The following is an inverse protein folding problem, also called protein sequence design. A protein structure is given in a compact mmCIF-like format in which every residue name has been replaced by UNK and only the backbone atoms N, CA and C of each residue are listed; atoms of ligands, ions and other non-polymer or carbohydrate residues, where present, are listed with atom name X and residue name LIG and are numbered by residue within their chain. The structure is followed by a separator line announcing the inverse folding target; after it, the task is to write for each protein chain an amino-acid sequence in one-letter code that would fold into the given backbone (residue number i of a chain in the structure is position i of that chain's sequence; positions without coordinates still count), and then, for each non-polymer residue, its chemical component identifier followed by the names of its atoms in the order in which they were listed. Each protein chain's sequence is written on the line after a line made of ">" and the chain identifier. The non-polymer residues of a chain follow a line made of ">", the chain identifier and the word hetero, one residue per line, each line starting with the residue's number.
data_IF_060258823504
#
_entry.id   IF_060258823504
#
_cell.length_a   1.000
_cell.length_b   1.000
_cell.length_c   1.000
_cell.angle_alpha   90.00
_cell.angle_beta   90.00
_cell.angle_gamma   90.00
#
_symmetry.space_group_name_H-M   'P 1'
#
loop_
_entity.id
_entity.type
_entity.pdbx_description
1 polymer ?
#
# COMPACT_ATOMS: atom_id res chain seq x y z
N UNK A 1 -14.49 -14.86 4.31
CA UNK A 1 -13.80 -13.84 4.36
C UNK A 1 -14.37 -12.85 4.31
N UNK A 2 -15.10 -11.94 4.24
CA UNK A 2 -15.68 -10.59 4.26
C UNK A 2 -14.55 -9.34 3.90
N UNK A 3 -14.03 -9.00 3.06
CA UNK A 3 -13.43 -7.69 2.49
C UNK A 3 -13.94 -6.76 2.68
N UNK A 4 -13.52 -5.69 3.84
CA UNK A 4 -13.95 -4.50 3.65
C UNK A 4 -13.17 -3.48 3.43
N UNK A 5 -13.46 -2.50 2.33
CA UNK A 5 -12.58 -1.16 1.92
C UNK A 5 -12.68 -0.42 2.67
N UNK A 6 -11.96 0.23 3.65
CA UNK A 6 -11.90 1.60 4.72
C UNK A 6 -10.92 2.73 3.87
N UNK A 7 -11.71 3.90 3.65
CA UNK A 7 -11.22 5.18 2.82
C UNK A 7 -12.24 6.33 3.63
N UNK A 8 -11.64 7.37 2.65
CA UNK A 8 -12.02 8.35 3.32
C UNK A 8 -10.70 9.36 3.17
N UNK A 9 -11.32 10.92 3.22
CA UNK A 9 -10.54 12.04 2.71
C UNK A 9 -9.81 12.10 3.81
N UNK A 10 -8.36 12.95 3.52
CA UNK A 10 -7.87 13.31 4.40
C UNK A 10 -7.85 14.22 5.68
N UNK A 11 -7.21 13.32 6.69
CA UNK A 11 -8.35 13.99 7.78
C UNK A 11 -9.40 14.02 8.52
N UNK A 12 -10.31 12.75 7.60
CA UNK A 12 -11.69 12.08 8.14
C UNK A 12 -11.46 11.71 9.32
N UNK A 13 -10.28 11.15 10.20
CA UNK A 13 -10.25 10.12 11.15
C UNK A 13 -10.24 8.65 10.65
N UNK A 14 -10.06 8.36 9.55
CA UNK A 14 -10.00 6.98 9.13
C UNK A 14 -8.87 6.18 9.84
N UNK A 15 -7.87 6.75 10.26
CA UNK A 15 -6.95 6.13 11.19
C UNK A 15 -7.25 5.88 12.37
N UNK A 16 -7.93 6.57 13.01
CA UNK A 16 -9.05 6.71 14.52
C UNK A 16 -9.82 5.05 14.29
N UNK A 17 -10.43 5.06 13.00
CA UNK A 17 -11.23 3.86 12.67
C UNK A 17 -10.54 2.70 12.56
N UNK A 18 -9.43 2.59 11.92
CA UNK A 18 -8.86 1.58 11.56
C UNK A 18 -8.15 0.82 13.12
N UNK A 19 -7.76 2.13 14.05
CA UNK A 19 -7.23 1.62 15.24
C UNK A 19 -7.90 1.12 16.28
N UNK A 20 -9.85 1.44 16.04
CA UNK A 20 -10.30 0.97 16.99
C UNK A 20 -10.81 -0.39 16.65
N UNK A 21 -11.13 -0.77 15.22
CA UNK A 21 -11.32 -1.70 15.10
C UNK A 21 -10.35 -3.02 15.54
N UNK A 22 -9.02 -2.33 15.05
CA UNK A 22 -7.69 -3.27 15.79
C UNK A 22 -7.65 -3.83 17.01
N UNK A 23 -7.98 -2.52 17.82
CA UNK A 23 -7.33 -2.61 19.13
C UNK A 23 -9.21 -3.35 19.67
N UNK A 24 -10.12 -2.61 19.64
CA UNK A 24 -10.90 -3.30 20.55
C UNK A 24 -12.19 -3.98 19.76
N UNK A 25 -11.80 -4.84 18.49
CA UNK A 25 -12.57 -5.60 18.01
C UNK A 25 -11.71 -6.60 17.33
N UNK A 26 -10.91 -6.47 17.47
CA UNK A 26 -9.75 -7.30 17.36
C UNK A 26 -9.53 -7.85 15.58
N UNK A 27 -10.08 -7.03 14.90
CA UNK A 27 -10.40 -7.03 13.52
C UNK A 27 -8.47 -6.60 13.08
N UNK A 28 -8.59 -7.62 12.03
CA UNK A 28 -7.22 -7.29 11.13
C UNK A 28 -7.53 -6.41 9.97
N UNK A 29 -6.74 -5.22 10.08
CA UNK A 29 -6.24 -3.92 9.61
C UNK A 29 -4.86 -4.20 8.22
N UNK A 30 -5.32 -4.01 7.10
CA UNK A 30 -4.13 -4.30 5.67
C UNK A 30 -4.66 -2.52 5.72
N UNK A 31 -3.07 -2.35 5.68
CA UNK A 31 -2.90 -0.48 5.42
C UNK A 31 -1.81 -1.16 4.25
N UNK A 32 -2.52 -0.23 3.33
CA UNK A 32 -2.26 -0.01 1.86
C UNK A 32 -0.66 0.82 1.86
N UNK A 33 -0.89 1.82 2.45
CA UNK A 33 0.46 2.79 2.54
C UNK A 33 1.58 1.99 3.59
N UNK A 34 1.41 1.11 3.94
CA UNK A 34 2.54 0.67 4.62
C UNK A 34 2.93 -0.48 4.06
N UNK A 35 2.42 -1.42 3.23
CA UNK A 35 2.06 -2.26 2.41
C UNK A 35 3.15 -1.54 1.25
N UNK A 36 3.08 -0.75 0.64
CA UNK A 36 3.67 0.20 -0.49
C UNK A 36 5.54 0.11 0.05
N UNK A 37 5.32 0.60 1.17
CA UNK A 37 6.78 1.02 1.89
C UNK A 37 7.55 -0.21 1.69
N UNK A 38 6.94 -1.61 2.26
CA UNK A 38 7.32 -2.83 2.64
C UNK A 38 7.54 -3.50 1.44
N UNK A 39 6.66 -3.34 -0.15
CA UNK A 39 7.26 -3.97 -1.15
C UNK A 39 8.53 -3.34 -1.71
N UNK A 40 8.74 -2.00 -1.24
CA UNK A 40 10.13 -1.34 -1.64
C UNK A 40 11.40 -1.87 -1.02
N UNK A 41 11.57 -2.53 0.41
CA UNK A 41 12.56 -2.82 0.88
C UNK A 41 13.45 -3.35 0.61
N UNK A 42 15.01 -3.53 1.17
CA UNK A 42 15.68 -4.19 0.42
C UNK A 42 15.82 -5.58 0.18
N UNK A 43 15.97 -6.59 -0.71
CA UNK A 43 15.66 -7.62 -1.14
C UNK A 43 14.19 -8.42 -1.74
N UNK A 44 13.52 -6.48 -1.86
CA UNK A 44 12.41 -7.01 -2.60
C UNK A 44 12.36 -6.81 -4.39
N UNK A 45 11.69 -7.93 -4.67
CA UNK A 45 11.96 -7.55 -6.42
C UNK A 45 11.31 -6.07 -7.26
N UNK A 46 10.50 -5.31 -6.23
CA UNK A 46 9.97 -4.16 -6.36
C UNK A 46 11.06 -3.29 -6.72
N UNK A 47 11.47 -2.90 -5.63
CA UNK A 47 13.05 -2.41 -5.13
C UNK A 47 13.84 -2.73 -6.52
N UNK A 48 14.20 -4.24 -7.00
CA UNK A 48 15.47 -4.42 -7.65
C UNK A 48 14.76 -3.55 -8.83
N UNK A 49 13.44 -4.06 -9.59
CA UNK A 49 12.95 -3.63 -10.70
C UNK A 49 13.00 -1.84 -10.67
N UNK A 50 12.83 -0.83 -9.31
CA UNK A 50 12.79 0.33 -9.52
C UNK A 50 14.50 0.73 -9.45
N UNK A 51 15.18 0.13 -9.06
CA UNK A 51 16.90 0.67 -8.91
C UNK A 51 17.31 -0.08 -10.84
N UNK A 52 16.84 -1.23 -11.70
CA UNK A 52 17.29 -0.96 -13.03
C UNK A 52 16.19 0.22 -13.59
N UNK A 53 15.36 0.11 -13.22
CA UNK A 53 14.86 1.61 -14.08
C UNK A 53 15.26 2.66 -13.72
N UNK A 54 15.54 3.31 -12.67
CA UNK A 54 15.73 4.51 -12.11
C UNK A 54 17.39 4.80 -12.09
N UNK A 55 18.25 3.85 -12.09
CA UNK A 55 20.00 3.83 -11.49
C UNK A 55 20.21 3.85 -9.80
N UNK A 56 20.83 3.09 -9.65
CA UNK A 56 21.38 3.18 -8.11
C UNK A 56 21.33 4.35 -7.24
N UNK A 57 20.98 5.43 -7.97
CA UNK A 57 20.81 7.04 -7.24
C UNK A 57 20.15 6.74 -6.34
N UNK A 58 18.80 6.08 -7.09
CA UNK A 58 17.68 6.08 -6.15
C UNK A 58 17.61 5.04 -5.06
N UNK A 59 19.18 4.85 -4.80
CA UNK A 59 19.07 4.27 -3.14
C UNK A 59 19.75 5.44 -2.30
N UNK A 60 19.64 4.98 -1.14
CA UNK A 60 20.13 5.82 0.63
C UNK A 60 21.93 5.70 0.07
N UNK A 61 22.40 6.51 0.12
CA UNK A 61 23.75 6.08 -0.08
C UNK A 61 25.06 5.90 0.88
N UNK A 62 24.16 5.62 2.36
CA UNK A 62 24.58 4.92 3.47
C UNK A 62 24.70 3.36 3.26
N UNK A 63 25.05 2.81 1.92
CA UNK A 63 25.12 1.20 1.99
C UNK A 63 24.04 0.76 2.59
N UNK A 64 22.84 0.84 3.06
CA UNK A 64 21.70 0.38 3.49
C UNK A 64 20.87 -0.50 2.16
N UNK A 65 20.90 -0.43 1.03
CA UNK A 65 20.14 -0.53 0.08
C UNK A 65 19.13 0.00 0.02
N UNK A 66 18.91 0.94 0.75
CA UNK A 66 17.10 1.42 1.11
C UNK A 66 17.13 2.32 0.08
N UNK A 67 15.62 2.64 -0.25
CA UNK A 67 15.13 3.62 -1.62
C UNK A 67 15.07 4.98 -0.88
N UNK A 68 16.05 5.73 -1.12
CA UNK A 68 15.92 7.21 -1.41
C UNK A 68 14.19 7.89 -2.06
N UNK A 69 13.32 8.22 -1.33
CA UNK A 69 11.60 8.48 -1.46
C UNK A 69 12.07 10.31 -1.89
N UNK A 70 12.89 10.62 -1.07
CA UNK A 70 12.77 12.49 -1.80
C UNK A 70 13.84 12.02 -2.94
N UNK A 71 14.67 11.48 -3.18
CA UNK A 71 14.91 11.69 -4.67
C UNK A 71 14.42 10.77 -5.64
N UNK A 72 13.96 9.48 -5.59
CA UNK A 72 13.11 8.75 -6.38
C UNK A 72 11.54 10.02 -6.25
N UNK A 73 11.46 10.60 -5.62
CA UNK A 73 10.04 11.64 -5.74
C UNK A 73 10.32 12.79 -6.54
N UNK A 74 11.88 13.23 -6.69
CA UNK A 74 12.36 14.38 -7.36
C UNK A 74 11.81 14.08 -8.86
N UNK A 75 12.97 13.02 -9.18
CA UNK A 75 12.80 12.14 -10.50
C UNK A 75 11.64 12.09 -10.94
N UNK A 76 10.34 11.28 -10.54
CA UNK A 76 8.76 11.35 -10.82
C UNK A 76 7.90 12.41 -10.34
N UNK A 77 8.46 13.75 -10.25
CA UNK A 77 7.30 14.64 -9.45
C UNK A 77 7.07 15.50 -11.30
N UNK A 78 8.20 15.53 -11.66
CA UNK A 78 8.30 16.55 -13.06
C UNK A 78 8.13 15.64 -14.12
N UNK A 79 7.89 14.24 -14.27
CA UNK A 79 8.28 13.02 -15.02
C UNK A 79 6.70 12.35 -15.36
N UNK A 80 5.88 12.36 -16.12
CA UNK A 80 4.54 11.75 -16.13
C UNK A 80 4.63 9.98 -16.51
N UNK A 81 6.02 10.01 -17.44
CA UNK A 81 6.18 8.83 -17.85
C UNK A 81 6.96 8.35 -17.21
N UNK A 82 7.86 8.75 -16.18
CA UNK A 82 8.77 7.90 -15.38
C UNK A 82 7.45 7.71 -14.00
N UNK A 83 6.88 8.56 -13.80
CA UNK A 83 5.71 8.25 -12.62
C UNK A 83 4.99 6.76 -13.20
N UNK A 84 4.18 7.35 -14.44
CA UNK A 84 3.45 5.79 -15.29
C UNK A 84 4.67 4.63 -14.87
N UNK A 85 6.00 4.54 -14.61
CA UNK A 85 6.50 3.84 -15.25
C UNK A 85 6.87 3.12 -13.47
N UNK A 86 7.19 4.03 -12.50
CA UNK A 86 7.14 3.70 -11.61
C UNK A 86 5.85 2.86 -10.56
N UNK A 87 4.60 3.32 -11.16
CA UNK A 87 3.51 3.19 -10.53
C UNK A 87 3.04 1.80 -11.42
N UNK A 88 3.69 1.41 -12.74
CA UNK A 88 3.35 0.34 -12.96
C UNK A 88 4.34 -0.74 -12.49
N UNK A 89 5.42 -0.49 -11.82
CA UNK A 89 6.19 -1.43 -10.69
C UNK A 89 5.46 -1.38 -9.48
N UNK A 90 4.98 -0.47 -9.28
CA UNK A 90 5.14 -0.39 -7.66
C UNK A 90 3.04 -1.46 -7.27
N UNK A 91 2.07 -0.98 -8.42
CA UNK A 91 1.05 -1.11 -8.27
C UNK A 91 0.77 -2.58 -8.13
N UNK A 92 1.03 -3.94 -9.20
CA UNK A 92 1.01 -4.79 -9.08
C UNK A 92 1.65 -5.73 -8.16
N UNK A 93 3.16 -4.64 -7.18
CA UNK A 93 3.57 -5.86 -5.81
C UNK A 93 2.39 -5.09 -5.25
N UNK A 94 2.00 -4.24 -4.63
CA UNK A 94 1.29 -3.63 -3.53
C UNK A 94 -0.31 -4.80 -3.99
N UNK A 95 -0.26 -5.11 -4.70
CA UNK A 95 -1.76 -6.19 -4.89
C UNK A 95 -1.31 -7.40 -4.68
N UNK A 96 -0.13 -7.70 -5.11
CA UNK A 96 0.23 -8.77 -4.67
C UNK A 96 0.12 -9.38 -2.92
N UNK A 97 0.99 -8.29 -2.30
CA UNK A 97 0.81 -8.00 -0.65
C UNK A 97 -0.32 -8.07 -0.28
N UNK A 98 -1.29 -7.48 -0.55
CA UNK A 98 -2.44 -7.96 -0.16
C UNK A 98 -3.30 -8.22 -0.47
N UNK A 99 -3.13 -9.18 -1.09
CA UNK A 99 -3.84 -10.50 -1.59
C UNK A 99 -3.31 -11.56 -0.80
N UNK A 100 -1.74 -11.97 -0.39
CA UNK A 100 -1.03 -12.44 0.41
C UNK A 100 -1.47 -11.94 2.21
N UNK A 101 -1.54 -10.77 2.32
CA UNK A 101 -2.19 -10.78 3.47
C UNK A 101 -3.57 -11.15 4.35
N UNK A 102 -4.35 -11.04 3.01
CA UNK A 102 -5.72 -11.22 3.13
C UNK A 102 -6.08 -13.13 3.10
N UNK A 103 -4.87 -13.66 2.43
CA UNK A 103 -4.59 -15.58 2.89
C UNK A 103 -4.46 -15.44 3.78
N UNK A 104 -3.38 -14.47 4.65
CA UNK A 104 -3.00 -15.24 5.88
C UNK A 104 -4.46 -15.09 7.02
N UNK A 105 -5.02 -14.35 6.89
CA UNK A 105 -6.34 -13.41 7.66
C UNK A 105 -7.34 -14.75 6.95
N UNK A 106 -7.80 -15.45 6.20
CA UNK A 106 -8.49 -16.31 5.43
C UNK A 106 -7.84 -18.00 6.39
N UNK A 107 -6.31 -18.40 6.15
CA UNK A 107 -5.89 -19.05 6.81
C UNK A 107 -5.99 -19.13 8.55
N UNK A 108 -5.82 -18.05 9.21
CA UNK A 108 -5.85 -17.54 10.63
C UNK A 108 -7.60 -18.07 10.61
N UNK A 109 -8.46 -18.30 9.86
CA UNK A 109 -10.12 -18.25 10.54
C UNK A 109 -10.56 -16.93 10.56
N UNK A 110 -10.21 -15.77 10.40
CA UNK A 110 -10.74 -14.49 10.24
C UNK A 110 -12.01 -14.33 9.31
N UNK A 111 -12.82 -13.34 9.89
CA UNK A 111 -14.29 -13.70 9.62
C UNK A 111 -14.24 -12.68 8.87
N UNK A 112 -13.69 -11.96 8.71
CA UNK A 112 -13.76 -10.51 7.84
C UNK A 112 -12.14 -9.29 8.05
N UNK A 113 -11.87 -8.87 7.14
CA UNK A 113 -10.71 -8.20 7.08
C UNK A 113 -11.03 -6.79 6.43
N UNK A 114 -10.26 -5.33 7.04
CA UNK A 114 -10.53 -4.40 6.76
C UNK A 114 -8.92 -3.87 6.00
N UNK A 115 -9.62 -3.37 4.76
CA UNK A 115 -8.36 -3.38 3.76
C UNK A 115 -8.28 -1.45 4.24
N UNK A 116 -7.46 -0.76 4.73
CA UNK A 116 -7.44 0.71 4.66
C UNK A 116 -6.34 0.95 3.76
N UNK A 117 -7.19 1.74 2.68
CA UNK A 117 -6.55 2.66 1.19
C UNK A 117 -7.11 3.74 1.28
N UNK A 118 -5.74 5.14 1.14
CA UNK A 118 -6.64 6.37 1.39
C UNK A 118 -7.26 6.23 0.05
N UNK A 119 -6.99 5.74 -1.17
CA UNK A 119 -7.38 6.40 -2.73
C UNK A 119 -8.20 4.63 -3.23
N UNK A 120 -9.01 4.03 -2.62
CA UNK A 120 -9.68 2.86 -2.51
C UNK A 120 -10.02 3.12 -3.72
N UNK A 121 -10.80 4.16 -4.56
CA UNK A 121 -11.74 4.44 -5.40
C UNK A 121 -11.00 4.53 -6.44
N UNK A 122 -9.82 5.98 -6.94
CA UNK A 122 -9.37 5.94 -7.69
C UNK A 122 -8.15 5.18 -7.85
N UNK A 123 -7.60 4.05 -7.31
CA UNK A 123 -6.70 2.60 -7.32
C UNK A 123 -7.79 1.79 -8.34
N UNK A 124 -8.84 1.97 -8.10
CA UNK A 124 -9.81 0.92 -8.59
C UNK A 124 -10.02 -0.58 -7.74
N UNK A 125 -9.24 -0.23 -6.40
CA UNK A 125 -9.15 -1.36 -5.51
C UNK A 125 -10.73 -1.97 -4.53
N UNK A 126 -11.45 -0.68 -4.93
CA UNK A 126 -13.21 -1.04 -4.72
C UNK A 126 -13.56 -1.90 -5.04
N UNK A 127 -13.44 -3.05 -6.66
CA UNK A 127 -13.88 -3.98 -7.10
C UNK A 127 -13.44 -4.91 -6.55
N UNK A 128 -12.21 -4.90 -5.94
CA UNK A 128 -12.05 -6.39 -5.08
C UNK A 128 -12.40 -6.71 -3.22
N UNK A 129 -12.97 -5.71 -3.10
CA UNK A 129 -13.52 -5.76 -1.65
C UNK A 129 -15.17 -6.09 -1.87
N UNK A 130 -15.29 -6.36 -0.94
CA UNK A 130 -16.96 -6.94 -0.97
C UNK A 130 -17.95 -5.61 -0.47
N UNK A 131 -17.73 -5.04 0.56
CA UNK A 131 -18.10 -3.71 0.78
C UNK A 131 -17.23 -2.36 1.59
N UNK A 132 -17.71 -1.39 0.86
CA UNK A 132 -17.39 -0.13 0.84
C UNK A 132 -17.14 0.56 2.40
N UNK A 133 -16.49 1.23 3.06
CA UNK A 133 -17.06 1.88 4.13
C UNK A 133 -16.25 3.28 3.98
N UNK A 134 -16.90 4.50 3.38
CA UNK A 134 -16.20 5.44 3.82
C UNK A 134 -16.59 6.60 4.95
N UNK A 135 -15.55 7.25 5.63
CA UNK A 135 -15.18 7.89 6.89
C UNK A 135 -15.62 9.22 5.93
N UNK A 136 -16.60 10.07 6.46
CA UNK A 136 -16.71 11.19 6.01
C UNK A 136 -16.91 12.09 7.39
N UNK A 137 -17.21 13.60 7.00
CA UNK A 137 -17.82 14.88 8.04
C UNK A 137 -18.45 15.59 7.69
#
# INVERSE_FOLDING_TARGET
>A
MLVVGLTGGIATGKSTVSRLLQGEHKVPVIDADLLARQVVQPGMPALRKIVNVFGEEVLLPDGSGQLDRKKLGAIVFGDEKKRRVLNGIVHPAVRWAMAWEIGKCWVGGDKWVVLDVPLLVESGIWRWVGEVVVVYW
#
